data_IF_978496989043
#
_entry.id   IF_978496989043
#
_cell.length_a   1.000
_cell.length_b   1.000
_cell.length_c   1.000
_cell.angle_alpha   90.00
_cell.angle_beta   90.00
_cell.angle_gamma   90.00
#
_symmetry.space_group_name_H-M   'P 1'
#
loop_
_entity.id
_entity.type
_entity.pdbx_description
1 polymer ?
#
# COMPACT_ATOMS: atom_id res chain seq x y z
N UNK A 1 -6.88 -5.09 29.29
CA UNK A 1 -6.12 -4.89 28.19
C UNK A 1 -4.80 -4.67 28.17
N UNK A 2 -3.63 -4.95 27.80
CA UNK A 2 -1.75 -4.09 27.66
C UNK A 2 -2.06 -3.30 26.78
N UNK A 3 -2.08 -1.91 27.49
CA UNK A 3 -0.90 -0.82 26.61
C UNK A 3 -0.26 -1.37 25.87
N UNK A 4 0.13 -1.16 24.39
CA UNK A 4 1.71 -1.51 24.27
C UNK A 4 1.90 -0.32 23.97
N UNK A 5 2.97 0.14 25.41
CA UNK A 5 3.69 0.29 25.34
C UNK A 5 5.13 0.77 23.82
N UNK A 6 5.22 1.75 23.65
CA UNK A 6 5.91 1.97 22.00
C UNK A 6 6.84 2.45 22.73
N UNK A 7 8.26 1.93 22.50
CA UNK A 7 10.02 2.74 22.70
C UNK A 7 9.48 3.81 22.15
N UNK A 8 9.71 5.20 22.53
CA UNK A 8 9.72 6.74 21.54
C UNK A 8 10.55 6.69 20.92
N UNK A 9 10.75 6.14 19.16
CA UNK A 9 11.42 6.13 18.40
C UNK A 9 10.62 7.77 18.24
N UNK A 10 11.63 8.92 18.40
CA UNK A 10 11.61 9.84 18.18
C UNK A 10 11.85 10.32 16.53
N UNK A 11 10.44 10.42 16.50
CA UNK A 11 10.52 10.63 14.87
C UNK A 11 9.64 12.29 14.91
N UNK A 12 11.19 13.11 15.12
CA UNK A 12 10.47 14.57 14.47
C UNK A 12 9.47 14.86 13.78
N UNK A 13 8.83 15.77 14.64
CA UNK A 13 7.48 16.11 12.84
C UNK A 13 8.40 16.52 11.96
N UNK A 14 7.67 16.09 10.73
CA UNK A 14 8.46 15.85 9.66
C UNK A 14 7.56 17.60 8.79
N UNK A 15 8.89 18.16 7.94
CA UNK A 15 7.91 19.04 7.38
C UNK A 15 7.46 18.98 6.10
N UNK A 16 6.21 17.92 6.37
CA UNK A 16 5.25 17.86 4.67
C UNK A 16 4.46 19.22 5.27
N UNK A 17 3.32 19.24 3.98
CA UNK A 17 2.78 20.26 3.91
C UNK A 17 1.67 20.01 4.66
N UNK A 18 1.27 19.02 5.06
CA UNK A 18 0.09 18.33 6.25
C UNK A 18 0.70 18.59 7.58
N UNK A 19 2.00 18.09 8.02
CA UNK A 19 2.38 18.06 9.37
C UNK A 19 2.79 16.37 9.27
N UNK A 20 2.47 15.30 8.03
CA UNK A 20 2.97 14.50 8.24
C UNK A 20 4.51 14.19 8.09
N UNK A 21 4.77 12.92 8.52
CA UNK A 21 6.83 12.50 9.05
C UNK A 21 7.55 12.50 7.89
N UNK A 22 6.89 12.45 7.06
CA UNK A 22 7.35 11.94 5.68
C UNK A 22 5.98 11.60 4.43
N UNK A 23 6.33 12.50 3.37
CA UNK A 23 5.41 12.11 2.20
C UNK A 23 6.34 12.29 0.56
N UNK A 24 5.67 11.55 0.05
CA UNK A 24 6.12 10.86 -1.65
C UNK A 24 5.36 11.44 -2.92
N UNK A 25 5.77 12.44 -3.64
CA UNK A 25 5.13 12.69 -4.64
C UNK A 25 5.26 11.66 -5.93
N UNK A 26 4.23 11.64 -6.56
CA UNK A 26 4.31 10.70 -8.08
C UNK A 26 3.26 11.49 -9.13
N UNK A 27 3.48 11.72 -10.21
CA UNK A 27 2.55 11.31 -11.28
C UNK A 27 3.07 10.51 -12.63
N UNK A 28 1.59 10.97 -13.12
CA UNK A 28 1.40 9.64 -14.27
C UNK A 28 1.15 10.95 -15.04
N UNK A 29 1.55 10.45 -16.74
CA UNK A 29 1.39 10.77 -17.67
C UNK A 29 0.94 9.88 -18.55
N UNK A 30 0.51 9.90 -19.98
CA UNK A 30 0.40 9.06 -21.28
C UNK A 30 1.87 8.37 -21.02
N UNK A 31 2.86 8.89 -21.06
CA UNK A 31 4.32 7.94 -21.49
C UNK A 31 4.32 7.43 -23.11
N UNK A 32 4.88 6.43 -23.38
CA UNK A 32 4.64 5.47 -24.61
C UNK A 32 3.81 4.89 -24.67
N UNK A 33 2.84 4.55 -23.54
CA UNK A 33 1.24 3.63 -23.92
C UNK A 33 0.39 4.40 -23.94
N UNK A 34 0.43 6.02 -24.04
CA UNK A 34 -0.76 7.12 -24.35
C UNK A 34 -1.48 6.95 -23.41
N UNK A 35 -2.35 7.82 -22.82
CA UNK A 35 -3.13 8.36 -21.78
C UNK A 35 -4.31 7.01 -22.23
N UNK A 36 -4.50 6.13 -21.14
CA UNK A 36 -5.48 4.96 -21.33
C UNK A 36 -6.29 5.26 -19.93
N UNK A 37 -7.44 4.30 -19.65
CA UNK A 37 -7.61 4.42 -18.12
C UNK A 37 -7.40 4.01 -16.87
N UNK A 38 -5.93 3.12 -17.43
CA UNK A 38 -5.19 2.63 -16.52
C UNK A 38 -3.33 2.37 -17.09
N UNK A 39 -3.50 2.86 -18.53
CA UNK A 39 -2.28 3.12 -18.78
C UNK A 39 -1.75 4.31 -18.68
N UNK A 40 -0.30 4.46 -18.47
CA UNK A 40 0.74 5.55 -18.71
C UNK A 40 2.16 5.61 -18.04
N UNK A 41 2.58 6.13 -18.21
CA UNK A 41 4.29 6.47 -17.48
C UNK A 41 4.17 7.10 -15.70
N UNK A 42 4.37 6.06 -14.93
CA UNK A 42 4.34 6.63 -13.45
C UNK A 42 5.74 7.08 -13.23
N UNK A 43 5.94 8.28 -12.88
CA UNK A 43 7.33 8.77 -12.24
C UNK A 43 7.37 9.26 -10.89
N UNK A 44 8.40 8.99 -9.90
CA UNK A 44 8.42 9.51 -8.58
C UNK A 44 9.50 10.87 -8.61
N UNK A 45 9.15 11.69 -7.90
CA UNK A 45 9.21 13.14 -7.80
C UNK A 45 10.78 13.12 -7.88
N UNK A 46 11.31 11.63 -6.99
CA UNK A 46 13.18 11.69 -6.54
C UNK A 46 13.53 10.62 -7.74
N UNK A 47 12.85 10.39 -8.71
CA UNK A 47 12.91 9.25 -9.74
C UNK A 47 13.35 8.08 -9.16
N UNK A 48 13.13 7.37 -7.88
CA UNK A 48 13.67 6.07 -7.67
C UNK A 48 11.98 4.97 -8.26
N UNK A 49 11.23 5.41 -8.72
CA UNK A 49 9.50 5.06 -9.07
C UNK A 49 9.82 4.80 -10.51
N UNK A 50 9.71 4.47 -11.60
CA UNK A 50 9.59 5.02 -12.94
C UNK A 50 9.14 3.24 -13.32
N UNK A 51 8.10 3.51 -14.22
CA UNK A 51 7.11 2.55 -14.43
C UNK A 51 6.25 2.45 -15.95
N UNK A 52 6.39 1.78 -16.26
CA UNK A 52 5.07 1.52 -17.47
C UNK A 52 3.53 0.92 -16.96
N UNK A 53 2.42 1.62 -16.90
CA UNK A 53 0.75 1.14 -16.65
C UNK A 53 0.66 0.57 -17.89
N UNK A 54 -0.04 -0.73 -18.52
CA UNK A 54 -0.39 -1.61 -18.68
C UNK A 54 -1.97 -1.74 -18.62
N UNK A 55 -2.62 -1.74 -18.90
CA UNK A 55 -4.39 -2.11 -19.05
C UNK A 55 -3.85 -4.17 -19.54
N UNK A 56 -4.48 -4.65 -18.01
CA UNK A 56 -4.27 -6.12 -18.43
C UNK A 56 -5.54 -6.63 -19.67
N UNK A 57 -4.31 -7.93 -19.63
CA UNK A 57 -5.38 -8.68 -21.20
C UNK A 57 -6.98 -8.77 -20.54
N UNK A 58 -7.47 -9.08 -18.78
CA UNK A 58 -8.22 -9.63 -18.37
C UNK A 58 -9.40 -8.55 -18.24
N UNK A 59 -8.87 -6.90 -18.78
CA UNK A 59 -9.46 -6.24 -19.10
C UNK A 59 -9.97 -4.98 -20.47
N UNK A 60 -9.19 -5.90 -21.70
CA UNK A 60 -9.04 -5.83 -22.89
C UNK A 60 -7.72 -5.23 -23.16
N UNK A 61 -7.12 -4.76 -22.42
CA UNK A 61 -5.57 -4.47 -22.89
C UNK A 61 -4.45 -5.26 -23.32
N UNK A 62 -3.43 -4.82 -23.78
CA UNK A 62 -2.29 -5.63 -24.34
C UNK A 62 -1.62 -6.36 -23.30
N UNK A 63 -1.59 -6.07 -22.08
CA UNK A 63 -0.61 -6.21 -20.98
C UNK A 63 0.64 -5.89 -21.28
N UNK A 64 1.91 -6.54 -21.03
CA UNK A 64 3.33 -6.32 -21.01
C UNK A 64 3.55 -4.95 -19.87
N UNK A 65 2.67 -4.66 -18.69
CA UNK A 65 3.44 -3.74 -17.66
C UNK A 65 2.62 -3.80 -16.66
N UNK A 66 2.73 -3.45 -15.57
CA UNK A 66 2.11 -3.38 -14.15
C UNK A 66 0.97 -2.49 -14.18
N UNK A 67 -0.01 -2.16 -13.57
CA UNK A 67 -1.25 -1.48 -12.83
C UNK A 67 -1.65 -1.32 -11.59
N UNK A 68 -2.33 0.04 -11.74
CA UNK A 68 -3.14 0.10 -10.14
C UNK A 68 -3.06 -0.70 -9.14
N UNK A 69 -3.92 -1.79 -9.26
CA UNK A 69 -4.23 -2.58 -8.69
C UNK A 69 -3.05 -3.67 -8.24
N UNK A 70 -1.86 -4.42 -8.97
CA UNK A 70 -0.40 -4.12 -8.49
C UNK A 70 0.53 -3.58 -7.70
N UNK A 71 -0.11 -1.78 -7.95
CA UNK A 71 0.67 -1.52 -6.95
C UNK A 71 0.26 -1.07 -5.90
N UNK A 72 -1.31 -1.03 -5.98
CA UNK A 72 -1.91 -1.03 -5.04
C UNK A 72 -1.77 -2.56 -3.53
N UNK A 73 -1.39 -3.39 -4.38
CA UNK A 73 -1.14 -4.85 -3.55
C UNK A 73 0.21 -4.78 -3.22
N UNK A 74 1.61 -4.15 -4.25
CA UNK A 74 2.28 -4.06 -3.69
C UNK A 74 2.77 -3.17 -2.23
N UNK A 75 1.92 -2.25 -2.04
CA UNK A 75 2.46 -0.88 -1.34
C UNK A 75 1.91 -1.49 -0.12
N UNK A 76 0.74 -2.44 -0.26
CA UNK A 76 -0.21 -3.22 0.85
C UNK A 76 0.81 -3.88 1.65
N UNK A 77 1.20 -5.17 0.61
CA UNK A 77 2.53 -5.93 1.28
C UNK A 77 3.31 -5.24 1.68
N UNK A 78 3.91 -4.74 1.31
CA UNK A 78 5.45 -4.24 1.97
C UNK A 78 5.23 -3.28 3.62
N UNK A 79 3.67 -2.54 3.15
CA UNK A 79 3.82 -2.30 4.71
C UNK A 79 3.17 -2.96 5.68
N UNK A 80 2.55 -4.08 5.52
CA UNK A 80 2.64 -4.60 6.49
C UNK A 80 3.35 -5.68 6.56
N UNK A 81 3.86 -6.14 6.02
CA UNK A 81 5.35 -6.86 6.34
C UNK A 81 5.90 -6.25 6.91
N UNK A 82 6.50 -4.64 6.82
CA UNK A 82 6.85 -4.05 7.66
C UNK A 82 6.37 -3.82 9.31
N UNK A 83 4.75 -3.78 9.20
CA UNK A 83 4.40 -3.93 10.28
C UNK A 83 4.27 -4.92 11.36
N UNK A 84 4.72 -5.84 10.69
CA UNK A 84 4.98 -7.32 11.28
C UNK A 84 6.48 -7.76 11.92
N UNK A 85 7.23 -6.82 10.79
CA UNK A 85 8.84 -7.05 11.33
C UNK A 85 9.18 -6.24 12.44
N UNK A 86 8.49 -4.90 12.38
CA UNK A 86 8.39 -4.07 13.54
C UNK A 86 7.98 -4.48 14.96
N UNK A 87 6.86 -5.28 14.85
CA UNK A 87 6.47 -5.95 16.03
C UNK A 87 6.88 -7.10 16.57
N UNK A 88 7.81 -8.13 15.25
CA UNK A 88 8.43 -8.89 16.01
C UNK A 88 10.18 -8.54 16.51
N UNK A 89 10.72 -7.65 15.76
CA UNK A 89 11.36 -7.33 16.77
C UNK A 89 11.58 -6.85 18.18
N UNK A 90 10.45 -5.76 17.90
CA UNK A 90 9.99 -5.38 19.43
C UNK A 90 9.60 -6.33 20.83
N UNK A 91 9.13 -7.82 20.36
CA UNK A 91 9.45 -8.88 20.92
C UNK A 91 10.26 -9.86 20.58
N UNK A 92 11.39 -9.62 20.44
CA UNK A 92 13.05 -10.45 20.34
C UNK A 92 12.34 -12.20 19.52
N UNK A 93 11.38 -11.83 18.19
CA UNK A 93 11.10 -13.06 17.63
C UNK A 93 11.82 -12.65 16.95
N UNK A 94 12.61 -14.04 16.01
CA UNK A 94 13.35 -14.19 14.79
C UNK A 94 11.80 -14.78 13.66
N UNK A 95 11.60 -13.79 12.94
CA UNK A 95 10.59 -13.79 11.97
C UNK A 95 11.60 -13.87 10.41
N UNK A 96 12.45 -14.64 9.82
CA UNK A 96 13.17 -14.38 8.76
C UNK A 96 12.66 -14.41 7.31
N UNK A 97 11.75 -15.60 7.57
CA UNK A 97 10.51 -16.56 6.44
C UNK A 97 9.75 -16.03 6.49
N UNK A 98 9.70 -14.29 7.01
CA UNK A 98 7.83 -13.87 6.76
C UNK A 98 7.74 -13.46 5.36
N UNK A 99 6.52 -13.88 5.07
CA UNK A 99 5.78 -13.31 3.59
C UNK A 99 4.86 -13.24 3.61
N UNK A 100 4.16 -11.47 2.89
CA UNK A 100 3.04 -11.16 3.00
C UNK A 100 2.67 -11.55 1.49
N UNK A 101 1.31 -11.65 1.15
CA UNK A 101 0.90 -11.75 -0.07
C UNK A 101 -0.45 -11.20 -0.19
N UNK A 102 -0.53 -10.16 -0.64
CA UNK A 102 -1.62 -8.99 -0.95
C UNK A 102 -2.05 -9.56 -2.05
N UNK A 103 -3.60 -9.83 -2.58
CA UNK A 103 -4.53 -10.17 -3.88
C UNK A 103 -5.08 -8.42 -4.01
N UNK A 104 -5.26 -7.66 -4.96
CA UNK A 104 -6.17 -6.91 -5.09
C UNK A 104 -7.51 -7.22 -6.41
N UNK A 105 -8.08 -7.00 -5.94
CA UNK A 105 -9.45 -7.18 -6.42
C UNK A 105 -10.20 -5.91 -7.15
N UNK A 106 -10.37 -5.82 -8.78
CA UNK A 106 -11.13 -5.03 -9.09
C UNK A 106 -12.58 -5.40 -9.68
N UNK A 107 -13.48 -4.53 -8.77
CA UNK A 107 -15.03 -5.05 -9.65
C UNK A 107 -15.84 -3.72 -9.57
N UNK A 108 -17.37 -4.19 -9.53
CA UNK A 108 -18.59 -3.04 -9.30
C UNK A 108 -18.64 -2.99 -8.08
N UNK A 109 -18.84 -1.76 -7.64
CA UNK A 109 -19.56 -1.48 -6.24
C UNK A 109 -20.89 -1.88 -6.41
N UNK A 110 -21.48 -2.84 -5.60
CA UNK A 110 -23.11 -3.05 -5.64
C UNK A 110 -23.84 -1.82 -4.90
N UNK A 111 -23.41 -0.73 -4.72
CA UNK A 111 -24.09 0.54 -3.68
C UNK A 111 -24.61 1.58 -5.14
N UNK A 112 -23.73 1.81 -5.81
CA UNK A 112 -23.46 2.76 -6.92
C UNK A 112 -23.23 2.15 -8.19
N UNK A 113 -22.75 1.06 -8.52
CA UNK A 113 -22.35 0.26 -9.61
C UNK A 113 -21.23 1.14 -10.13
N UNK A 114 -20.34 1.63 -9.96
CA UNK A 114 -19.16 2.28 -10.17
C UNK A 114 -18.05 0.97 -10.07
N UNK A 115 -16.81 1.79 -9.28
CA UNK A 115 -15.72 0.92 -9.23
C UNK A 115 -15.40 0.30 -7.97
N UNK A 116 -15.02 -1.04 -7.13
CA UNK A 116 -14.48 -0.97 -5.84
C UNK A 116 -13.38 -2.25 -6.03
N UNK A 117 -12.35 -1.61 -5.08
CA UNK A 117 -11.63 -2.90 -4.77
C UNK A 117 -11.92 -3.24 -3.47
N UNK A 118 -10.72 -4.75 -3.82
CA UNK A 118 -11.15 -5.71 -2.35
C UNK A 118 -9.78 -6.24 -2.46
N UNK A 119 -9.30 -6.21 -1.24
CA UNK A 119 -7.69 -6.72 -0.56
C UNK A 119 -7.92 -7.80 -0.34
N UNK A 120 -7.26 -9.10 -0.47
CA UNK A 120 -6.82 -10.13 0.84
C UNK A 120 -5.48 -10.65 0.76
N UNK A 121 -5.27 -10.30 2.33
CA UNK A 121 -4.06 -10.31 2.90
C UNK A 121 -3.89 -11.44 3.27
N UNK A 122 -2.67 -12.48 2.66
CA UNK A 122 -1.84 -13.82 3.27
C UNK A 122 -0.22 -13.74 3.89
N UNK A 123 -0.29 -14.36 5.14
CA UNK A 123 0.88 -14.67 5.78
C UNK A 123 0.99 -15.58 5.43
N UNK A 124 2.63 -15.60 5.71
CA UNK A 124 3.04 -16.80 6.06
C UNK A 124 4.30 -16.29 7.25
N UNK A 125 4.69 -17.20 8.05
CA UNK A 125 5.70 -16.90 9.19
C UNK A 125 5.96 -18.08 9.56
N UNK A 126 6.79 -18.99 9.31
CA UNK A 126 7.66 -20.44 9.37
C UNK A 126 8.73 -20.04 10.21
N UNK A 127 9.28 -19.24 10.92
CA UNK A 127 10.31 -19.46 11.79
C UNK A 127 9.19 -19.45 13.07
N UNK A 128 8.09 -19.12 12.99
CA UNK A 128 7.09 -18.63 14.13
C UNK A 128 6.17 -19.87 14.48
N UNK A 129 6.56 -19.92 16.03
CA UNK A 129 4.85 -21.06 16.16
C UNK A 129 3.50 -20.61 15.89
N UNK A 130 2.51 -21.01 15.49
CA UNK A 130 1.30 -20.27 14.66
C UNK A 130 0.60 -19.53 15.74
N UNK A 131 0.29 -20.03 17.18
CA UNK A 131 -0.25 -18.70 18.38
C UNK A 131 0.81 -17.63 18.16
N UNK A 132 2.12 -17.24 17.97
CA UNK A 132 2.37 -16.19 18.15
C UNK A 132 2.71 -15.56 16.92
N UNK A 133 2.81 -16.00 15.55
CA UNK A 133 2.22 -15.79 14.24
C UNK A 133 1.16 -15.00 14.50
N UNK A 134 -0.04 -15.63 14.39
CA UNK A 134 -1.02 -15.25 14.83
C UNK A 134 -2.00 -14.35 15.42
N UNK A 135 -1.01 -14.17 16.77
CA UNK A 135 -0.91 -13.02 17.31
C UNK A 135 0.05 -11.78 17.01
N UNK A 136 0.94 -12.03 16.57
CA UNK A 136 1.53 -10.90 15.43
C UNK A 136 0.84 -10.54 14.17
N UNK A 137 0.09 -11.15 13.62
CA UNK A 137 -0.86 -10.57 12.72
C UNK A 137 -1.91 -9.58 12.82
N UNK A 138 -2.60 -10.38 14.23
CA UNK A 138 -3.50 -9.84 14.88
C UNK A 138 -2.98 -8.33 15.43
N UNK A 139 -1.88 -8.28 16.00
CA UNK A 139 -1.38 -6.74 16.13
C UNK A 139 -0.82 -5.82 15.13
N UNK A 140 -0.63 -6.64 14.09
CA UNK A 140 0.02 -5.98 13.22
C UNK A 140 -1.68 -5.33 12.05
N UNK A 141 -2.48 -5.63 11.64
CA UNK A 141 -3.37 -5.31 11.41
C UNK A 141 -3.80 -3.88 11.76
N UNK A 142 -3.92 -3.86 13.55
CA UNK A 142 -4.36 -2.70 14.14
C UNK A 142 -3.35 -1.34 14.44
N UNK A 143 -2.20 -1.52 13.80
CA UNK A 143 -1.32 -0.60 13.71
C UNK A 143 -0.67 0.18 12.15
N UNK A 144 -0.60 -1.33 10.73
CA UNK A 144 -0.49 -1.48 9.77
C UNK A 144 -1.23 0.34 9.06
N UNK A 145 -0.60 1.23 9.14
CA UNK A 145 -1.16 2.39 8.18
C UNK A 145 -2.46 2.03 6.68
N UNK A 146 -2.03 1.12 5.89
CA UNK A 146 -2.84 0.55 4.92
C UNK A 146 -4.02 -0.44 5.31
N UNK A 147 -3.79 -1.18 6.33
CA UNK A 147 -4.80 -1.71 7.15
C UNK A 147 -5.59 -0.67 7.53
N UNK A 148 -5.92 0.22 8.45
CA UNK A 148 -6.33 1.20 8.86
C UNK A 148 -6.97 1.99 7.38
N UNK A 149 -6.27 2.27 6.88
CA UNK A 149 -6.75 3.08 5.68
C UNK A 149 -7.71 2.19 4.91
N UNK A 150 -7.71 1.01 4.50
CA UNK A 150 -8.50 -0.11 4.06
C UNK A 150 -10.08 -0.11 4.97
N UNK A 151 -10.08 -0.07 6.43
CA UNK A 151 -10.91 0.23 7.28
C UNK A 151 -11.85 1.45 7.66
N UNK A 152 -11.22 2.81 7.62
CA UNK A 152 -12.07 3.60 7.98
C UNK A 152 -11.47 4.98 6.90
N UNK A 153 -10.97 4.78 5.59
CA UNK A 153 -10.83 5.58 4.44
C UNK A 153 -9.30 6.34 5.30
N UNK A 154 -9.06 7.54 4.18
CA UNK A 154 -7.71 8.35 4.64
C UNK A 154 -8.63 9.59 3.92
N UNK A 155 -8.14 11.26 4.73
CA UNK A 155 -8.15 11.77 4.28
C UNK A 155 -8.12 12.51 2.88
N UNK A 156 -8.11 13.46 2.11
CA UNK A 156 -8.53 12.87 0.27
C UNK A 156 -8.87 14.50 -0.16
N UNK A 157 -8.21 15.48 -0.24
CA UNK A 157 -8.34 16.53 -1.12
C UNK A 157 -8.08 16.13 -2.59
N UNK A 158 -9.59 16.77 -3.33
CA UNK A 158 -8.90 16.50 -4.91
C UNK A 158 -9.13 17.54 -5.41
N UNK A 159 -7.89 18.33 -6.50
CA UNK A 159 -8.23 20.17 -6.53
C UNK A 159 -7.60 19.39 -8.22
N UNK A 160 -8.59 20.22 -8.82
CA UNK A 160 -8.04 20.81 -10.00
C UNK A 160 -7.06 21.99 -10.28
N UNK A 161 -6.32 21.79 -11.10
CA UNK A 161 -5.05 23.16 -11.30
C UNK A 161 -5.18 23.84 -12.41
N UNK A 162 -5.33 25.18 -12.40
CA UNK A 162 -5.14 25.84 -13.80
C UNK A 162 -3.71 25.41 -14.31
N UNK A 163 -3.93 25.29 -15.96
CA UNK A 163 -3.06 25.02 -16.79
C UNK A 163 -1.91 26.44 -16.63
N UNK A 164 -0.86 26.44 -15.70
CA UNK A 164 0.16 27.41 -15.63
C UNK A 164 0.23 27.91 -14.19
N UNK A 165 0.57 27.64 -13.38
CA UNK A 165 1.44 27.88 -11.97
C UNK A 165 2.47 27.25 -11.50
#
# INVERSE_FOLDING_TARGET
MKQVIWPSIALSAGSGADGGLYAASVSVTGGPSGHGRISGLVRSADGALELELRMPPELGGIGGGTNPEQLFAAGYAACFHGSLMLLAAHRGLAANGTEVAVTVSFGRDPTDGLFMLASHVRVRMPDLPRIAAAELVRDAERVCPYTKMARQGIESIVTLVEHGD
#
